data_IF_939303992281
#
_entry.id   IF_939303992281
#
_cell.length_a   1.000
_cell.length_b   1.000
_cell.length_c   1.000
_cell.angle_alpha   90.00
_cell.angle_beta   90.00
_cell.angle_gamma   90.00
#
_symmetry.space_group_name_H-M   'P 1'
#
loop_
_entity.id
_entity.type
_entity.pdbx_description
1 polymer ?
#
# COMPACT_ATOMS: atom_id res chain seq x y z
N UNK A 1 1.05 -11.88 -7.65
CA UNK A 1 2.40 -11.81 -6.60
C UNK A 1 2.07 -10.11 -6.95
N UNK A 2 2.16 -9.21 -5.80
CA UNK A 2 2.54 -8.33 -6.03
C UNK A 2 4.02 -8.02 -5.09
N UNK A 3 4.87 -6.94 -6.06
CA UNK A 3 6.02 -6.46 -5.34
C UNK A 3 5.27 -4.95 -5.11
N UNK A 4 6.51 -4.36 -3.59
CA UNK A 4 6.19 -3.78 -2.80
C UNK A 4 7.56 -3.19 -2.90
N UNK A 5 7.83 -1.85 -3.35
CA UNK A 5 9.23 -1.08 -2.98
C UNK A 5 8.71 0.21 -1.95
N UNK A 6 9.83 0.32 -1.02
CA UNK A 6 10.00 1.66 -0.39
C UNK A 6 11.11 1.96 0.05
N UNK A 7 11.34 3.31 -0.15
CA UNK A 7 12.66 3.84 0.50
C UNK A 7 12.72 3.50 1.98
N UNK A 8 14.09 3.83 2.14
CA UNK A 8 13.90 3.12 3.86
C UNK A 8 13.63 4.16 4.79
N UNK A 9 13.89 5.47 4.16
CA UNK A 9 12.75 6.64 4.99
C UNK A 9 11.67 6.53 4.86
N UNK A 10 10.76 5.94 3.96
CA UNK A 10 9.41 5.34 3.83
C UNK A 10 8.92 6.91 2.72
N UNK A 11 9.51 7.47 2.15
CA UNK A 11 9.25 8.50 1.45
C UNK A 11 8.79 8.02 -0.13
N UNK A 12 9.02 7.07 -0.65
CA UNK A 12 8.88 6.49 -1.90
C UNK A 12 7.96 5.22 -1.35
N UNK A 13 6.43 5.12 -2.59
CA UNK A 13 6.19 3.84 -2.33
C UNK A 13 5.81 3.51 -3.72
N UNK A 14 6.10 2.14 -4.09
CA UNK A 14 5.63 1.39 -5.45
C UNK A 14 4.66 0.52 -5.04
N UNK A 15 3.55 -0.27 -5.38
CA UNK A 15 2.85 -1.20 -5.41
C UNK A 15 2.59 -1.75 -7.23
N UNK A 16 3.69 -2.75 -7.51
CA UNK A 16 3.57 -2.90 -8.62
C UNK A 16 3.57 -4.44 -8.87
N UNK A 17 3.16 -4.77 -10.22
CA UNK A 17 2.61 -6.42 -10.48
C UNK A 17 3.71 -7.24 -11.58
N UNK A 18 4.61 -7.71 -11.63
CA UNK A 18 5.30 -8.44 -12.76
C UNK A 18 4.49 -9.04 -13.14
N UNK A 19 5.25 -8.88 -14.38
CA UNK A 19 4.69 -10.09 -15.70
C UNK A 19 5.76 -11.40 -15.63
N UNK A 20 4.47 -12.09 -16.13
CA UNK A 20 4.51 -13.91 -15.93
C UNK A 20 5.94 -14.16 -17.12
N UNK A 21 6.40 -15.02 -16.81
CA UNK A 21 7.09 -15.56 -18.04
C UNK A 21 7.48 -16.70 -17.94
N UNK A 22 6.85 -18.03 -18.53
CA UNK A 22 7.24 -18.97 -18.79
C UNK A 22 8.82 -19.58 -19.68
N UNK A 23 9.45 -20.21 -18.39
CA UNK A 23 11.12 -20.93 -19.06
C UNK A 23 10.67 -21.85 -20.09
N UNK A 24 11.64 -22.70 -20.26
CA UNK A 24 11.85 -23.47 -21.11
C UNK A 24 11.92 -25.08 -20.33
N UNK A 25 11.71 -24.83 -18.77
CA UNK A 25 11.84 -25.87 -18.23
C UNK A 25 11.06 -26.11 -17.29
N UNK A 26 10.02 -25.28 -17.24
CA UNK A 26 9.08 -25.43 -16.36
C UNK A 26 9.10 -24.03 -15.61
N UNK A 27 10.40 -23.28 -15.66
CA UNK A 27 10.01 -22.41 -14.58
C UNK A 27 9.56 -21.49 -15.01
N UNK A 28 9.05 -20.33 -13.79
CA UNK A 28 8.26 -19.12 -13.98
C UNK A 28 9.19 -18.39 -13.64
N UNK A 29 9.62 -17.57 -14.28
CA UNK A 29 10.30 -16.22 -14.28
C UNK A 29 8.78 -14.86 -14.08
N UNK A 30 9.04 -14.21 -13.22
CA UNK A 30 8.54 -12.75 -12.74
C UNK A 30 9.13 -12.00 -12.92
N UNK A 31 8.90 -11.06 -13.98
CA UNK A 31 9.63 -9.34 -14.74
C UNK A 31 9.35 -8.30 -14.19
N UNK A 32 9.81 -7.67 -14.14
CA UNK A 32 9.44 -5.80 -14.01
C UNK A 32 10.55 -5.28 -14.27
N UNK A 33 10.54 -4.10 -15.20
CA UNK A 33 11.20 -2.76 -15.41
C UNK A 33 11.07 -1.77 -14.35
N UNK A 34 11.20 -1.32 -13.93
CA UNK A 34 10.86 -0.42 -12.41
C UNK A 34 12.39 0.64 -12.71
N UNK A 35 11.97 2.54 -13.07
CA UNK A 35 12.80 3.11 -12.40
C UNK A 35 13.04 3.81 -11.07
N UNK A 36 13.67 4.03 -10.43
CA UNK A 36 14.20 4.38 -8.92
C UNK A 36 14.23 6.06 -9.58
N UNK A 37 13.26 6.56 -8.80
CA UNK A 37 13.55 7.42 -8.42
C UNK A 37 14.77 8.53 -8.27
N UNK A 38 15.37 8.40 -7.56
CA UNK A 38 16.68 8.90 -6.86
C UNK A 38 17.78 7.61 -6.44
N UNK A 39 18.80 7.58 -5.96
CA UNK A 39 19.89 6.78 -5.18
C UNK A 39 19.79 7.00 -3.62
N UNK A 40 19.98 5.68 -3.22
CA UNK A 40 19.39 5.12 -1.70
C UNK A 40 19.01 3.74 -1.36
N UNK A 41 18.91 4.16 -0.20
CA UNK A 41 18.30 1.74 -0.04
C UNK A 41 16.64 1.80 -0.15
N UNK A 42 16.58 0.85 -0.94
CA UNK A 42 15.46 0.19 -1.04
C UNK A 42 14.96 -0.85 -0.49
N UNK A 43 13.67 -1.27 0.33
CA UNK A 43 13.07 -2.57 0.80
C UNK A 43 11.90 -2.54 -0.28
N UNK A 44 12.23 -3.72 -0.54
CA UNK A 44 11.67 -4.77 -1.30
C UNK A 44 10.69 -5.57 -0.39
N UNK A 45 9.50 -6.22 -0.47
CA UNK A 45 8.74 -7.11 -0.60
C UNK A 45 8.21 -7.86 -1.74
N UNK A 46 7.82 -8.78 -1.69
CA UNK A 46 7.32 -9.77 -2.80
C UNK A 46 6.35 -10.68 -2.14
N UNK A 47 5.03 -10.78 -2.23
CA UNK A 47 3.99 -11.20 -1.59
C UNK A 47 3.28 -12.07 -2.82
N UNK A 48 2.96 -13.34 -2.57
CA UNK A 48 2.84 -14.40 -3.50
C UNK A 48 2.13 -15.43 -3.27
N UNK A 49 1.02 -16.19 -3.55
CA UNK A 49 1.01 -17.38 -3.40
C UNK A 49 1.29 -18.70 -4.36
N UNK A 50 2.39 -19.31 -4.14
CA UNK A 50 2.27 -20.72 -5.26
C UNK A 50 1.10 -21.31 -5.21
N UNK A 51 0.48 -22.19 -6.65
CA UNK A 51 0.10 -23.10 -6.97
C UNK A 51 -0.21 -24.03 -5.81
N UNK A 52 -1.02 -24.21 -5.27
CA UNK A 52 -0.99 -25.36 -4.29
C UNK A 52 -0.31 -25.00 -2.53
N UNK A 53 0.48 -23.75 -2.41
CA UNK A 53 1.14 -23.73 -1.63
C UNK A 53 0.65 -22.46 -0.58
N UNK A 54 1.10 -22.31 0.21
CA UNK A 54 0.49 -20.89 1.08
C UNK A 54 1.27 -19.50 0.80
N UNK A 55 0.47 -18.70 1.13
CA UNK A 55 0.91 -17.51 1.23
C UNK A 55 2.05 -17.66 1.71
N UNK A 56 2.83 -16.84 0.93
CA UNK A 56 4.66 -16.12 0.77
C UNK A 56 5.30 -14.87 0.70
N UNK A 57 5.96 -14.30 2.10
CA UNK A 57 6.43 -13.05 2.07
C UNK A 57 7.90 -13.25 1.67
N UNK A 58 8.75 -12.65 0.72
CA UNK A 58 10.09 -12.25 0.93
C UNK A 58 10.93 -11.12 0.53
N UNK A 59 11.65 -10.73 1.37
CA UNK A 59 12.17 -9.48 1.50
C UNK A 59 13.64 -9.21 1.26
N UNK A 60 13.74 -7.97 0.47
CA UNK A 60 15.10 -7.71 -0.17
C UNK A 60 15.88 -6.61 0.12
N UNK A 61 16.48 -6.07 0.24
CA UNK A 61 17.41 -4.33 0.27
C UNK A 61 18.10 -4.47 -0.85
N UNK A 62 17.71 -3.10 -1.56
CA UNK A 62 18.20 -2.97 -2.75
C UNK A 62 19.19 -1.19 -2.44
N UNK A 63 20.31 -1.26 -2.74
CA UNK A 63 20.82 -0.26 -2.60
C UNK A 63 21.18 0.12 -4.12
N UNK A 64 20.62 0.97 -4.72
CA UNK A 64 20.19 2.02 -5.98
C UNK A 64 22.02 3.69 -5.66
N UNK A 65 22.89 2.92 -6.71
CA UNK A 65 23.93 4.03 -6.29
C UNK A 65 23.66 5.43 -7.14
N UNK A 66 24.61 6.29 -6.86
CA UNK A 66 24.11 7.56 -7.40
C UNK A 66 24.61 8.63 -6.50
N UNK A 67 23.94 9.78 -6.40
CA UNK A 67 23.73 10.48 -5.21
C UNK A 67 22.54 10.89 -5.34
N UNK A 68 21.97 10.61 -3.95
CA UNK A 68 20.35 11.11 -3.30
C UNK A 68 20.30 12.92 -3.34
N UNK A 69 18.94 12.86 -3.77
CA UNK A 69 18.81 13.79 -4.32
C UNK A 69 17.56 15.24 -3.12
N UNK A 70 17.30 14.50 -2.09
CA UNK A 70 16.79 14.43 -0.91
C UNK A 70 17.54 13.95 0.62
N UNK A 71 17.40 14.37 1.68
CA UNK A 71 17.94 14.14 2.84
C UNK A 71 16.67 13.17 3.11
N UNK A 72 17.15 12.08 3.95
CA UNK A 72 15.82 11.56 4.12
C UNK A 72 15.20 11.75 5.69
N UNK A 73 13.80 11.95 5.22
CA UNK A 73 13.30 12.71 6.88
C UNK A 73 12.68 11.77 7.67
N UNK A 74 12.39 12.06 8.97
CA UNK A 74 12.01 11.58 10.19
C UNK A 74 10.55 11.07 9.92
N UNK A 75 10.24 9.78 10.31
CA UNK A 75 8.53 9.07 10.31
C UNK A 75 8.30 9.81 11.51
N UNK A 76 7.11 11.09 11.16
CA UNK A 76 6.24 11.48 12.59
C UNK A 76 5.34 10.72 12.26
N UNK A 77 4.47 11.18 13.55
CA UNK A 77 2.73 10.31 13.31
C UNK A 77 2.26 11.90 13.09
N UNK A 78 1.02 11.75 11.73
CA UNK A 78 0.17 12.52 11.55
C UNK A 78 -0.85 13.17 12.63
N UNK A 79 -0.68 14.36 12.61
CA UNK A 79 -2.10 14.95 13.42
C UNK A 79 -3.19 15.41 12.34
N UNK A 80 -3.55 14.70 11.37
CA UNK A 80 -4.37 14.75 10.14
C UNK A 80 -4.19 13.99 9.58
N UNK A 81 -5.25 13.21 8.72
CA UNK A 81 -5.51 12.03 7.93
C UNK A 81 -6.13 12.45 6.75
N UNK A 82 -5.99 13.10 6.14
CA UNK A 82 -6.32 13.93 4.85
C UNK A 82 -4.96 13.88 4.10
N UNK A 83 -4.84 13.94 3.06
CA UNK A 83 -4.25 13.92 1.61
C UNK A 83 -4.74 13.84 0.34
N UNK A 84 -3.97 14.63 -0.42
CA UNK A 84 -4.58 14.13 -1.97
C UNK A 84 -3.35 13.19 -2.54
N UNK A 85 -3.89 12.23 -3.49
CA UNK A 85 -3.90 11.49 -4.27
C UNK A 85 -2.45 11.47 -4.85
N UNK A 86 -1.86 10.71 -4.87
CA UNK A 86 -0.43 11.18 -5.74
C UNK A 86 -0.37 11.85 -7.45
N UNK A 87 -1.72 11.14 -7.70
CA UNK A 87 -1.76 12.30 -8.86
C UNK A 87 -2.85 13.43 -8.96
N UNK A 88 -2.89 13.82 -7.26
CA UNK A 88 -3.60 15.39 -6.95
C UNK A 88 -5.18 15.36 -7.56
N UNK A 89 -5.43 13.99 -7.93
CA UNK A 89 -7.10 14.37 -8.60
C UNK A 89 -8.00 14.09 -7.58
N UNK A 90 -7.59 13.20 -6.36
CA UNK A 90 -8.23 12.86 -5.17
C UNK A 90 -8.17 13.47 -3.97
N UNK A 91 -8.67 13.68 -3.40
CA UNK A 91 -8.21 13.70 -1.65
C UNK A 91 -8.78 12.28 -0.74
N UNK A 92 -7.98 12.12 -0.25
CA UNK A 92 -8.56 10.89 0.82
C UNK A 92 -8.13 11.03 1.93
N UNK A 93 -9.68 10.89 2.81
CA UNK A 93 -8.85 11.35 4.13
C UNK A 93 -8.87 8.76 5.14
N UNK A 94 -7.92 9.03 5.39
CA UNK A 94 -7.89 7.60 6.47
C UNK A 94 -8.55 7.81 7.73
N UNK A 95 -9.29 7.05 8.05
CA UNK A 95 -10.23 7.08 9.11
C UNK A 95 -9.59 5.75 10.07
N UNK A 96 -9.11 6.37 11.22
CA UNK A 96 -8.78 5.02 12.47
C UNK A 96 -9.12 5.69 13.46
N UNK A 97 -9.54 4.73 14.38
CA UNK A 97 -9.67 4.51 16.16
C UNK A 97 -8.28 5.63 16.47
N UNK A 98 -9.47 6.51 17.66
CA UNK A 98 -7.78 7.35 18.35
C UNK A 98 -7.00 7.10 18.79
N UNK A 99 -6.88 5.30 19.60
CA UNK A 99 -6.09 4.76 19.81
C UNK A 99 -6.07 3.29 19.30
N UNK A 100 -4.85 2.67 18.74
CA UNK A 100 -4.69 1.51 18.51
C UNK A 100 -4.00 1.20 19.27
N UNK A 101 -3.79 -0.02 19.64
CA UNK A 101 -3.19 -1.05 20.68
C UNK A 101 -2.80 -2.07 19.72
N UNK A 102 -1.46 -3.01 19.70
CA UNK A 102 -1.01 -3.66 19.02
C UNK A 102 -1.38 -5.05 20.01
N UNK A 103 -1.71 -5.70 18.50
CA UNK A 103 -2.40 -7.60 18.63
C UNK A 103 -3.90 -7.36 18.69
N UNK A 104 -4.28 -6.17 18.79
CA UNK A 104 -6.00 -6.05 18.63
C UNK A 104 -6.32 -5.85 17.15
N UNK A 105 -7.43 -6.47 16.41
CA UNK A 105 -8.27 -6.28 16.02
C UNK A 105 -8.40 -4.74 15.62
N UNK A 106 -8.67 -4.05 14.34
CA UNK A 106 -8.60 -2.44 14.47
C UNK A 106 -9.52 -2.66 12.82
N UNK A 107 -10.45 -1.77 12.41
CA UNK A 107 -11.05 -1.26 11.65
C UNK A 107 -10.56 0.08 11.22
N UNK A 108 -9.98 0.38 10.10
CA UNK A 108 -9.58 1.30 9.39
C UNK A 108 -10.50 1.28 7.84
N UNK A 109 -11.04 2.83 7.41
CA UNK A 109 -11.00 3.12 6.19
C UNK A 109 -10.52 3.87 5.54
N UNK A 110 -10.34 3.98 4.12
CA UNK A 110 -10.13 5.15 3.36
C UNK A 110 -11.34 5.60 2.80
N UNK A 111 -11.72 6.89 3.23
CA UNK A 111 -13.11 7.68 2.28
C UNK A 111 -12.22 8.68 1.22
N UNK A 112 -13.17 8.43 0.19
CA UNK A 112 -12.61 9.40 -1.26
C UNK A 112 -13.46 9.81 -1.93
N UNK A 113 -13.12 11.23 -2.45
CA UNK A 113 -13.97 12.35 -3.24
C UNK A 113 -12.79 13.13 -3.81
N UNK A 114 -13.11 13.54 -4.60
CA UNK A 114 -12.91 14.72 -5.75
C UNK A 114 -12.37 15.60 -5.22
N UNK A 115 -11.19 17.13 -5.88
CA UNK A 115 -10.82 18.11 -5.66
C UNK A 115 -12.21 19.09 -5.17
N UNK A 116 -13.08 18.79 -5.17
CA UNK A 116 -14.52 19.73 -5.13
C UNK A 116 -15.11 19.10 -3.48
N UNK A 117 -14.56 17.92 -3.25
CA UNK A 117 -14.75 17.51 -1.90
C UNK A 117 -16.47 16.47 -2.13
N UNK A 118 -16.42 16.31 -3.50
CA UNK A 118 -17.82 15.50 -4.01
C UNK A 118 -17.44 13.35 -3.34
N UNK A 119 -18.30 13.05 -2.66
CA UNK A 119 -17.54 11.59 -2.49
C UNK A 119 -17.91 10.73 -3.64
N UNK A 120 -16.66 10.08 -4.02
CA UNK A 120 -16.52 9.14 -4.75
C UNK A 120 -17.19 7.86 -4.81
N UNK A 121 -18.27 7.02 -5.26
CA UNK A 121 -19.71 6.13 -5.18
C UNK A 121 -19.46 5.26 -5.93
N UNK A 122 -18.24 5.16 -7.09
CA UNK A 122 -18.42 4.52 -8.71
C UNK A 122 -16.62 3.85 -8.23
N UNK A 123 -16.21 3.40 -7.60
CA UNK A 123 -14.75 2.38 -7.34
C UNK A 123 -14.94 1.58 -8.10
N UNK A 124 -14.03 1.45 -8.50
CA UNK A 124 -14.53 -0.12 -9.18
C UNK A 124 -12.98 -1.40 -8.78
N UNK A 125 -13.47 -2.64 -8.85
CA UNK A 125 -12.39 -3.75 -8.73
C UNK A 125 -11.11 -3.42 -8.80
N UNK A 126 -10.03 -3.16 -7.93
CA UNK A 126 -8.70 -3.51 -8.05
C UNK A 126 -7.77 -4.61 -7.94
N UNK A 127 -7.65 -5.27 -8.84
CA UNK A 127 -7.22 -6.89 -8.69
C UNK A 127 -8.36 -7.66 -7.65
N UNK A 128 -9.35 -7.67 -8.32
CA UNK A 128 -10.48 -8.38 -7.37
C UNK A 128 -10.83 -8.06 -5.83
N UNK A 129 -10.50 -6.69 -5.41
CA UNK A 129 -10.73 -6.38 -4.26
C UNK A 129 -11.58 -4.94 -4.85
N UNK A 130 -12.01 -4.68 -3.90
CA UNK A 130 -12.30 -2.67 -3.98
C UNK A 130 -11.14 -1.82 -3.66
N UNK A 131 -10.35 -2.38 -3.14
CA UNK A 131 -8.77 -1.96 -3.15
C UNK A 131 -7.66 -2.44 -2.13
N UNK A 132 -7.13 -2.27 -2.54
CA UNK A 132 -5.72 -2.67 -1.30
C UNK A 132 -4.88 -1.42 -0.46
N UNK A 133 -4.66 -2.19 0.77
CA UNK A 133 -4.11 -1.28 2.20
C UNK A 133 -2.33 -1.96 1.79
N UNK A 134 -1.35 -1.27 2.14
CA UNK A 134 -0.25 -1.56 2.69
C UNK A 134 0.33 -0.76 3.53
N UNK A 135 1.11 -1.67 4.86
CA UNK A 135 0.75 -0.71 5.68
C UNK A 135 2.52 -1.55 6.62
N UNK A 136 3.35 -0.33 7.00
CA UNK A 136 4.71 -0.83 7.07
C UNK A 136 5.07 0.13 8.36
N UNK A 137 5.96 -0.92 9.40
CA UNK A 137 6.50 -0.04 10.37
C UNK A 137 7.77 0.58 10.16
N UNK A 138 7.83 2.03 10.75
CA UNK A 138 9.15 2.49 10.49
C UNK A 138 10.39 1.72 11.15
N UNK A 139 10.23 1.13 11.24
CA UNK A 139 12.12 0.55 11.41
C UNK A 139 12.27 -0.79 10.34
N UNK A 140 11.14 -0.69 9.46
CA UNK A 140 10.95 -2.08 8.35
C UNK A 140 10.72 -3.06 8.32
N UNK A 141 10.41 -3.66 9.84
CA UNK A 141 10.72 -5.14 9.98
C UNK A 141 9.08 -6.04 9.86
N UNK A 142 8.08 -5.00 10.53
CA UNK A 142 6.77 -5.05 9.89
C UNK A 142 5.93 -4.64 9.09
N UNK A 143 5.24 -5.66 7.86
CA UNK A 143 4.57 -5.69 6.52
C UNK A 143 3.17 -6.41 6.52
N UNK A 144 2.00 -5.43 6.42
CA UNK A 144 1.03 -5.70 6.15
C UNK A 144 0.19 -5.36 5.10
N UNK A 145 -0.39 -6.13 4.67
CA UNK A 145 -1.04 -6.27 2.90
C UNK A 145 -2.52 -7.08 3.41
N UNK A 146 -3.11 -5.66 2.93
CA UNK A 146 -4.43 -5.77 3.81
C UNK A 146 -5.58 -5.72 2.59
N UNK A 147 -6.71 -6.57 2.08
CA UNK A 147 -7.77 -6.79 1.75
C UNK A 147 -8.61 -5.83 2.27
N UNK A 148 -10.14 -5.28 1.57
CA UNK A 148 -11.41 -4.70 2.40
C UNK A 148 -11.65 -6.06 2.46
N UNK A 149 -12.79 -5.42 4.18
CA UNK A 149 -13.75 -6.56 4.73
C UNK A 149 -14.71 -7.14 3.81
N UNK A 150 -15.10 -6.21 2.29
CA UNK A 150 -16.14 -6.11 1.77
C UNK A 150 -15.41 -7.49 0.65
N UNK A 151 -16.10 -8.25 -0.09
CA UNK A 151 -16.55 -9.05 -1.00
C UNK A 151 -16.69 -8.45 -2.10
N UNK A 152 -16.01 -8.10 -3.08
CA UNK A 152 -16.15 -8.07 -4.61
C UNK A 152 -16.25 -8.70 -5.75
N UNK A 153 -17.42 -8.87 -6.84
CA UNK A 153 -17.12 -9.03 -8.20
C UNK A 153 -17.03 -8.02 -9.38
N UNK A 154 -16.83 -8.34 -10.64
CA UNK A 154 -16.13 -7.92 -11.77
C UNK A 154 -16.75 -6.42 -11.71
N UNK A 155 -18.45 -6.38 -11.58
CA UNK A 155 -19.39 -5.23 -11.64
C UNK A 155 -19.52 -4.54 -10.44
N UNK A 156 -18.53 -4.99 -9.60
CA UNK A 156 -18.77 -4.19 -8.05
C UNK A 156 -18.42 -2.55 -8.37
N UNK A 157 -19.75 -1.45 -7.73
CA UNK A 157 -19.14 0.40 -7.41
C UNK A 157 -19.62 0.53 -6.61
N UNK A 158 -18.68 1.25 -5.81
CA UNK A 158 -18.54 1.22 -4.33
C UNK A 158 -17.93 2.16 -4.10
N UNK A 159 -17.93 2.55 -2.46
CA UNK A 159 -17.16 4.01 -2.15
C UNK A 159 -18.65 4.62 -1.51
N UNK A 160 -18.31 6.02 -0.89
CA UNK A 160 -16.95 6.70 -1.14
C UNK A 160 -16.03 5.84 0.76
N UNK A 161 -16.26 5.32 1.14
CA UNK A 161 -15.89 4.72 1.98
C UNK A 161 -15.37 3.07 1.68
N UNK A 162 -14.00 2.73 1.63
CA UNK A 162 -13.80 1.27 1.73
C UNK A 162 -12.75 0.93 3.15
N UNK A 163 -13.34 -0.09 3.97
CA UNK A 163 -13.28 -0.11 5.30
C UNK A 163 -12.30 -1.83 5.05
N UNK A 164 -11.05 -1.64 6.31
CA UNK A 164 -10.08 -2.81 6.11
C UNK A 164 -10.41 -3.29 7.52
N UNK A 165 -9.75 -4.68 8.17
CA UNK A 165 -9.66 -5.09 9.60
C UNK A 165 -8.46 -5.65 9.19
N UNK A 166 -7.56 -4.95 10.14
CA UNK A 166 -6.28 -5.72 10.59
C UNK A 166 -5.68 -5.71 11.89
N UNK A 167 -4.58 -6.01 12.32
CA UNK A 167 -3.88 -6.18 13.36
C UNK A 167 -2.47 -5.62 13.53
N UNK A 168 -2.20 -5.43 14.23
CA UNK A 168 -0.82 -4.21 14.43
C UNK A 168 0.49 -5.60 14.94
N UNK A 169 1.87 -5.74 14.86
CA UNK A 169 1.98 -6.98 15.44
C UNK A 169 2.54 -6.57 16.81
N UNK A 170 3.51 -4.99 16.90
CA UNK A 170 3.66 -4.41 17.67
C UNK A 170 3.65 -3.05 17.67
N UNK A 171 3.90 -2.35 19.18
CA UNK A 171 4.28 -0.92 19.31
C UNK A 171 5.06 -0.65 18.50
N UNK A 172 4.27 0.52 17.55
CA UNK A 172 5.29 1.19 16.36
C UNK A 172 4.89 2.56 15.96
N UNK A 173 5.28 3.57 15.34
CA UNK A 173 4.68 4.05 14.51
C UNK A 173 4.74 2.99 12.90
N UNK A 174 3.23 3.12 12.13
CA UNK A 174 3.44 2.61 11.03
C UNK A 174 2.84 3.79 10.02
N UNK A 175 3.38 3.61 8.65
CA UNK A 175 2.77 4.57 7.67
C UNK A 175 1.97 3.66 6.46
N UNK A 176 1.09 3.91 6.54
CA UNK A 176 -0.04 3.38 5.60
C UNK A 176 -0.48 3.89 4.22
N UNK A 177 -0.37 3.05 2.91
CA UNK A 177 -1.00 3.78 2.05
C UNK A 177 -2.55 2.69 1.52
N UNK A 178 -2.66 3.32 0.57
CA UNK A 178 -4.54 2.88 -0.04
C UNK A 178 -4.13 2.97 -1.35
N UNK A 179 -4.88 1.70 -2.43
CA UNK A 179 -4.81 1.98 -3.39
C UNK A 179 -6.35 1.66 -4.21
N UNK A 180 -7.27 2.19 -4.67
CA UNK A 180 -8.37 2.18 -5.23
C UNK A 180 -8.24 2.33 -6.91
N UNK A 181 -9.62 1.98 -7.37
CA UNK A 181 -9.39 2.01 -8.93
C UNK A 181 -10.61 2.81 -9.25
N UNK A 182 -10.65 3.70 -10.17
CA UNK A 182 -11.55 4.69 -10.64
C UNK A 182 -11.59 5.40 -11.67
N UNK A 183 -12.38 4.72 -13.11
CA UNK A 183 -12.48 5.07 -13.70
C UNK A 183 -10.93 4.49 -14.92
N UNK A 184 -10.97 3.74 -14.26
CA UNK A 184 -9.74 2.69 -15.42
C UNK A 184 -8.50 2.94 -14.71
N UNK A 185 -8.41 3.89 -13.65
CA UNK A 185 -7.40 4.57 -12.99
C UNK A 185 -6.88 3.89 -11.61
N UNK A 186 -5.87 3.70 -11.20
CA UNK A 186 -5.04 3.32 -10.14
C UNK A 186 -5.15 4.86 -9.47
N UNK A 187 -6.01 4.86 -8.32
CA UNK A 187 -5.73 6.26 -6.91
C UNK A 187 -4.55 5.57 -6.34
N UNK A 188 -3.90 6.53 -6.11
CA UNK A 188 -2.68 5.93 -4.70
C UNK A 188 -3.17 6.71 -3.76
N UNK A 189 -3.44 6.41 -2.51
CA UNK A 189 -3.49 7.44 -1.06
C UNK A 189 -2.51 6.96 -0.60
N UNK A 190 -1.67 7.70 0.21
CA UNK A 190 -0.83 7.84 1.23
C UNK A 190 0.20 8.76 1.63
N UNK A 191 0.66 7.43 2.54
CA UNK A 191 2.03 8.22 3.26
C UNK A 191 0.88 8.48 4.40
N UNK A 192 0.07 8.01 5.28
CA UNK A 192 -0.90 8.59 6.78
C UNK A 192 0.25 7.49 7.62
N UNK A 193 0.79 7.89 8.86
CA UNK A 193 1.50 8.08 9.68
C UNK A 193 0.73 7.62 11.15
N UNK A 194 0.34 6.48 11.25
CA UNK A 194 -0.36 6.39 12.43
C UNK A 194 0.06 5.64 13.52
N UNK A 195 -0.02 5.84 15.01
CA UNK A 195 0.66 5.46 16.18
C UNK A 195 0.18 4.10 16.90
N UNK A 196 0.76 3.20 16.84
CA UNK A 196 0.22 2.17 17.64
C UNK A 196 0.66 2.06 18.85
N UNK A 197 0.43 1.79 19.99
CA UNK A 197 0.62 1.74 21.29
C UNK A 197 0.47 0.24 21.67
#
# INVERSE_FOLDING_TARGET
MHLIIVGEDLSYFAHIHPTIRHGNDDDTVFTISHIFPEAGIYKLWVDFKPKGGNQTLAAFRLNVTGKPTHTPEEVVHDNKYIRDSLDGQYQITLKVPNKIVAQNEVDIAFSISDNSGRPITNLEPLMAAGGHSVIISSDLTEFLHVHPTEEVDGNWRGGPDVSFKTSFPKPALYKAWGQFQHQGRVITAGGYVVRVA
#
